data_IF_531095141415
#
_entry.id   IF_531095141415
#
_cell.length_a   1.000
_cell.length_b   1.000
_cell.length_c   1.000
_cell.angle_alpha   90.00
_cell.angle_beta   90.00
_cell.angle_gamma   90.00
#
_symmetry.space_group_name_H-M   'P 1'
#
loop_
_entity.id
_entity.type
_entity.pdbx_description
1 polymer ?
#
# COMPACT_ATOMS: atom_id res chain seq x y z
N UNK A 1 -7.79 -40.55 36.31
CA UNK A 1 -6.71 -39.10 36.36
C UNK A 1 -7.14 -38.22 35.39
N UNK A 2 -7.79 -38.44 34.59
CA UNK A 2 -8.00 -37.47 33.63
C UNK A 2 -9.22 -36.58 33.38
N UNK A 3 -10.23 -36.87 34.20
CA UNK A 3 -11.24 -36.31 34.37
C UNK A 3 -11.21 -34.84 35.06
N UNK A 4 -10.57 -34.96 35.99
CA UNK A 4 -9.93 -33.90 36.77
C UNK A 4 -9.03 -32.64 36.24
N UNK A 5 -8.14 -32.97 35.46
CA UNK A 5 -7.49 -32.23 34.81
C UNK A 5 -8.77 -31.31 33.73
N UNK A 6 -9.45 -32.00 33.01
CA UNK A 6 -10.66 -31.62 32.35
C UNK A 6 -11.54 -30.56 32.59
N UNK A 7 -11.83 -30.90 34.19
CA UNK A 7 -12.83 -29.95 34.91
C UNK A 7 -11.99 -28.96 35.55
N UNK A 8 -10.54 -28.99 35.49
CA UNK A 8 -9.83 -27.38 35.81
C UNK A 8 -9.66 -26.83 34.51
N UNK A 9 -9.87 -27.38 33.35
CA UNK A 9 -9.18 -26.91 32.20
C UNK A 9 -10.90 -25.78 31.91
N UNK A 10 -11.76 -26.64 31.82
CA UNK A 10 -13.06 -25.55 31.97
C UNK A 10 -13.36 -24.96 33.08
N UNK A 11 -13.31 -24.97 34.19
CA UNK A 11 -13.19 -23.96 35.18
C UNK A 11 -11.93 -22.86 34.47
N UNK A 12 -10.79 -22.68 34.51
CA UNK A 12 -10.14 -22.17 34.22
C UNK A 12 -10.48 -21.19 32.52
N UNK A 13 -11.08 -21.38 31.75
CA UNK A 13 -11.60 -20.99 31.02
C UNK A 13 -12.98 -20.32 30.98
N UNK A 14 -13.86 -20.67 31.74
CA UNK A 14 -14.85 -20.25 32.51
C UNK A 14 -14.75 -18.70 32.91
N UNK A 15 -13.45 -19.30 33.99
CA UNK A 15 -13.22 -17.71 34.84
C UNK A 15 -11.93 -16.81 33.72
N UNK A 16 -12.05 -16.93 32.43
CA UNK A 16 -11.00 -16.08 31.99
C UNK A 16 -12.06 -14.83 31.38
N UNK A 17 -11.57 -13.81 31.53
CA UNK A 17 -12.18 -12.21 31.05
C UNK A 17 -12.58 -13.02 29.55
N UNK A 18 -13.84 -12.33 29.14
CA UNK A 18 -14.28 -12.64 27.74
C UNK A 18 -13.41 -11.35 26.93
N UNK A 19 -13.04 -10.11 27.75
CA UNK A 19 -12.31 -9.32 26.69
C UNK A 19 -11.16 -9.54 26.23
N UNK A 20 -10.71 -11.03 26.92
CA UNK A 20 -9.05 -11.52 26.36
C UNK A 20 -9.25 -12.43 24.71
N UNK A 21 -10.40 -12.34 24.55
CA UNK A 21 -10.84 -12.49 22.68
C UNK A 21 -10.05 -11.48 21.80
N UNK A 22 -8.76 -11.21 21.54
CA UNK A 22 -8.07 -10.15 20.63
C UNK A 22 -8.94 -9.94 19.28
N UNK A 23 -9.87 -10.69 19.39
CA UNK A 23 -10.21 -10.86 17.51
C UNK A 23 -11.62 -9.29 17.88
N UNK A 24 -12.07 -8.75 18.89
CA UNK A 24 -12.60 -7.55 18.64
C UNK A 24 -12.13 -6.04 18.21
N UNK A 25 -10.87 -6.40 18.76
CA UNK A 25 -10.07 -4.49 18.43
C UNK A 25 -9.28 -4.56 16.80
N UNK A 26 -9.29 -5.35 16.15
CA UNK A 26 -9.20 -5.47 14.97
C UNK A 26 -10.14 -5.64 14.15
N UNK A 27 -10.51 -4.73 13.17
CA UNK A 27 -11.36 -3.95 12.34
C UNK A 27 -10.47 -3.30 11.70
N UNK A 28 -11.10 -4.13 10.24
CA UNK A 28 -10.50 -3.01 9.15
C UNK A 28 -11.58 -2.46 8.59
N UNK A 29 -11.35 -0.80 8.16
CA UNK A 29 -12.35 -0.43 7.80
C UNK A 29 -12.63 -0.51 6.62
N UNK A 30 -14.20 -0.32 6.23
CA UNK A 30 -14.62 -0.41 5.00
C UNK A 30 -14.19 0.42 3.91
N UNK A 31 -13.99 -0.08 2.43
CA UNK A 31 -13.70 0.59 1.41
C UNK A 31 -14.65 1.62 0.78
N UNK A 32 -14.43 2.80 1.00
CA UNK A 32 -15.45 3.71 0.94
C UNK A 32 -14.16 4.31 -0.87
N UNK A 33 -14.91 3.83 -2.28
CA UNK A 33 -14.92 4.14 -3.10
C UNK A 33 -15.70 5.14 -4.14
N UNK A 34 -15.35 5.82 -5.28
CA UNK A 34 -15.85 6.87 -5.66
C UNK A 34 -15.99 5.84 -6.99
N UNK A 35 -16.79 6.23 -8.43
CA UNK A 35 -16.51 5.46 -9.49
C UNK A 35 -16.24 7.17 -10.12
N UNK A 36 -15.43 7.63 -11.08
CA UNK A 36 -15.10 8.86 -12.48
C UNK A 36 -15.01 8.12 -13.45
N UNK A 37 -16.39 7.92 -14.12
CA UNK A 37 -15.87 7.56 -15.64
C UNK A 37 -15.99 6.28 -15.75
N UNK A 38 -14.66 5.97 -16.21
CA UNK A 38 -13.92 4.43 -16.42
C UNK A 38 -12.79 4.18 -15.46
N UNK A 39 -13.01 5.34 -14.28
CA UNK A 39 -11.70 5.13 -13.39
C UNK A 39 -12.55 4.71 -11.33
N UNK A 40 -11.67 4.19 -10.93
CA UNK A 40 -11.95 3.60 -9.46
C UNK A 40 -10.96 4.65 -8.51
N UNK A 41 -12.15 5.32 -7.76
CA UNK A 41 -10.85 5.90 -6.75
C UNK A 41 -11.06 5.22 -5.02
N UNK A 42 -10.66 4.61 -4.35
CA UNK A 42 -10.52 4.08 -3.45
C UNK A 42 -9.65 5.58 -2.24
N UNK A 43 -10.79 5.84 -1.87
CA UNK A 43 -10.42 7.00 -0.70
C UNK A 43 -9.30 6.98 0.39
N UNK A 44 -9.77 6.22 1.27
CA UNK A 44 -9.40 5.53 2.69
C UNK A 44 -8.56 4.80 2.60
N UNK A 45 -7.83 4.19 1.39
CA UNK A 45 -6.59 3.76 1.51
C UNK A 45 -5.38 3.35 2.92
N UNK A 46 -5.07 4.67 2.41
CA UNK A 46 -3.83 4.86 4.16
C UNK A 46 -4.71 4.14 5.21
N UNK A 47 -6.08 4.45 5.61
CA UNK A 47 -6.69 4.46 6.42
C UNK A 47 -6.59 2.51 7.19
N UNK A 48 -6.93 1.98 5.54
CA UNK A 48 -6.99 0.49 5.69
C UNK A 48 -5.47 -0.29 6.05
N UNK A 49 -4.37 0.63 5.11
CA UNK A 49 -2.93 0.03 5.41
C UNK A 49 -2.49 0.13 6.66
N UNK A 50 -2.98 1.17 7.24
CA UNK A 50 -2.68 1.51 8.79
C UNK A 50 -2.95 0.93 10.00
N UNK A 51 -4.50 0.34 9.49
CA UNK A 51 -5.14 -0.13 10.65
C UNK A 51 -4.40 -1.79 9.92
N UNK A 52 -4.31 -2.25 8.87
CA UNK A 52 -3.61 -3.87 8.81
C UNK A 52 -2.07 -3.51 9.43
N UNK A 53 -1.50 -2.54 9.60
CA UNK A 53 0.20 -2.44 9.77
C UNK A 53 0.87 -3.13 8.87
N UNK A 54 0.74 -2.91 7.42
CA UNK A 54 2.10 -3.17 5.99
C UNK A 54 1.82 -2.31 5.52
N UNK A 55 2.90 -2.34 4.53
CA UNK A 55 3.45 -1.35 3.89
C UNK A 55 2.56 -1.55 2.40
N UNK A 56 2.27 -0.08 2.01
CA UNK A 56 1.06 0.80 0.98
C UNK A 56 1.39 0.21 -0.06
N UNK A 57 3.01 -0.16 -0.46
CA UNK A 57 3.49 -0.80 -1.60
C UNK A 57 3.01 -2.06 -2.43
N UNK A 58 3.17 -2.93 -0.75
CA UNK A 58 2.38 -4.55 -0.79
C UNK A 58 1.19 -4.38 -0.90
N UNK A 59 0.65 -3.84 -0.26
CA UNK A 59 -0.51 -3.84 -0.65
C UNK A 59 -1.75 -3.54 -1.67
N UNK A 60 -1.27 -2.35 -2.23
CA UNK A 60 -1.25 -1.69 -3.63
C UNK A 60 -1.06 -2.71 -4.80
N UNK A 61 0.02 -3.29 -4.87
CA UNK A 61 0.77 -4.46 -5.76
C UNK A 61 -0.32 -5.46 -5.38
N UNK A 62 -0.81 -6.43 -4.07
CA UNK A 62 -1.85 -7.20 -4.18
C UNK A 62 -2.65 -6.89 -5.27
N UNK A 63 -3.55 -5.59 -3.99
CA UNK A 63 -4.73 -5.41 -4.91
C UNK A 63 -4.87 -5.12 -6.62
N UNK A 64 -3.80 -4.30 -7.30
CA UNK A 64 -3.81 -4.36 -8.50
C UNK A 64 -3.63 -5.90 -9.70
N UNK A 65 -2.79 -6.36 -9.28
CA UNK A 65 -3.14 -8.13 -9.12
C UNK A 65 -4.20 -8.84 -9.45
N UNK A 66 -4.65 -8.55 -8.29
CA UNK A 66 -6.04 -9.83 -7.71
C UNK A 66 -7.25 -8.88 -8.64
N UNK A 67 -7.08 -7.13 -8.89
CA UNK A 67 -8.47 -7.26 -9.81
C UNK A 67 -8.14 -6.89 -10.79
N UNK A 68 -6.44 -7.41 -11.27
CA UNK A 68 -6.24 -7.06 -12.84
C UNK A 68 -6.24 -5.98 -13.43
N UNK A 69 -6.05 -4.32 -12.93
CA UNK A 69 -6.26 -3.48 -13.14
C UNK A 69 -4.56 -2.85 -12.58
N UNK A 70 -4.56 -1.96 -13.67
CA UNK A 70 -3.46 -0.98 -13.23
C UNK A 70 -4.65 0.13 -12.49
N UNK A 71 -3.44 0.55 -11.44
CA UNK A 71 -3.49 2.12 -10.54
C UNK A 71 -2.07 2.50 -10.37
N UNK A 72 -2.49 3.76 -9.94
CA UNK A 72 -1.34 4.60 -8.87
C UNK A 72 -2.03 5.39 -7.63
N UNK A 73 -0.93 5.25 -6.72
CA UNK A 73 -0.65 5.80 -5.55
C UNK A 73 -1.21 7.32 -5.46
N UNK A 74 -2.36 8.14 -5.07
CA UNK A 74 -2.13 9.06 -5.16
C UNK A 74 -2.25 9.54 -3.68
N UNK A 75 -1.42 10.35 -2.67
CA UNK A 75 -1.38 10.36 -1.45
C UNK A 75 -1.94 9.47 -0.95
N UNK A 76 -3.08 10.03 -0.33
CA UNK A 76 -4.14 8.98 0.68
C UNK A 76 -5.03 7.60 -0.06
N UNK A 77 -5.32 8.03 -1.37
CA UNK A 77 -6.07 7.67 -1.77
C UNK A 77 -5.35 6.53 -3.54
N UNK A 78 -6.05 5.80 -3.78
CA UNK A 78 -5.40 4.45 -5.12
C UNK A 78 -6.59 4.70 -6.12
N UNK A 79 -5.87 5.53 -7.04
CA UNK A 79 -6.57 5.36 -8.22
C UNK A 79 -6.70 4.36 -9.38
N UNK A 80 -7.63 3.60 -9.62
CA UNK A 80 -8.11 2.05 -10.50
C UNK A 80 -8.25 2.75 -12.00
N UNK A 81 -7.07 2.20 -13.02
CA UNK A 81 -7.59 2.44 -14.16
C UNK A 81 -9.25 1.50 -15.16
N UNK A 82 -9.87 0.82 -13.93
CA UNK A 82 -11.11 0.19 -14.62
C UNK A 82 -11.99 0.24 -13.72
N UNK A 83 -13.23 0.27 -13.67
CA UNK A 83 -14.38 -0.17 -13.11
C UNK A 83 -14.20 -1.27 -12.20
N UNK A 84 -14.25 -0.90 -10.65
CA UNK A 84 -13.98 -2.05 -10.14
C UNK A 84 -14.90 -1.56 -8.54
N UNK A 85 -15.69 -2.50 -8.27
CA UNK A 85 -17.09 -2.43 -7.35
C UNK A 85 -16.63 -2.84 -6.01
N UNK A 86 -17.38 -2.14 -5.31
CA UNK A 86 -16.51 -2.07 -3.38
C UNK A 86 -16.70 -3.26 -3.34
N UNK A 87 -17.51 -4.35 -3.29
CA UNK A 87 -17.15 -5.81 -2.96
C UNK A 87 -16.12 -6.31 -3.39
N UNK A 88 -15.86 -5.93 -4.64
CA UNK A 88 -14.76 -6.74 -5.07
C UNK A 88 -13.71 -6.13 -4.53
N UNK A 89 -13.08 -4.83 -4.04
CA UNK A 89 -12.04 -4.69 -3.23
C UNK A 89 -11.96 -4.80 -2.05
N UNK A 90 -12.87 -5.05 -1.12
CA UNK A 90 -13.07 -5.34 -0.18
C UNK A 90 -12.97 -7.15 0.25
N UNK A 91 -13.63 -7.98 -0.72
CA UNK A 91 -13.29 -9.07 -0.86
C UNK A 91 -11.47 -9.55 -0.81
N UNK A 92 -11.09 -8.40 -2.07
CA UNK A 92 -9.81 -8.47 -1.77
C UNK A 92 -9.14 -8.30 -0.74
N UNK A 93 -9.42 -7.66 -0.03
CA UNK A 93 -8.41 -6.72 1.41
C UNK A 93 -8.80 -7.72 2.31
N UNK A 94 -10.29 -8.51 1.96
CA UNK A 94 -10.36 -9.36 3.02
C UNK A 94 -9.51 -10.71 2.99
N UNK A 95 -9.17 -11.23 1.99
CA UNK A 95 -8.27 -12.40 1.07
C UNK A 95 -6.83 -11.63 1.56
N UNK A 96 -6.50 -10.90 1.46
CA UNK A 96 -5.27 -10.05 1.88
C UNK A 96 -4.83 -10.30 3.38
N UNK A 97 -6.10 -10.26 3.99
CA UNK A 97 -5.73 -9.96 5.52
C UNK A 97 -5.28 -11.41 6.35
N UNK A 98 -6.61 -12.65 5.68
CA UNK A 98 -6.34 -13.80 5.75
C UNK A 98 -4.94 -14.13 5.31
N UNK A 99 -4.29 -14.11 4.39
CA UNK A 99 -3.43 -14.48 3.61
C UNK A 99 -2.05 -14.27 4.73
N UNK A 100 -1.45 -12.62 4.66
CA UNK A 100 -0.69 -11.73 5.20
C UNK A 100 -0.63 -10.72 6.30
N UNK A 101 -2.32 -11.20 7.24
CA UNK A 101 -2.01 -10.30 8.10
C UNK A 101 -2.35 -11.23 9.67
N UNK A 102 -3.80 -12.13 9.38
CA UNK A 102 -3.83 -12.92 10.37
C UNK A 102 -3.10 -14.13 10.75
N UNK A 103 -3.04 -14.79 11.96
CA UNK A 103 -1.91 -15.93 12.35
C UNK A 103 -2.73 -17.05 11.99
N UNK A 104 -2.47 -17.78 11.01
CA UNK A 104 -3.32 -19.32 11.25
C UNK A 104 -3.43 -20.09 12.42
N UNK A 105 -2.53 -19.73 13.52
CA UNK A 105 -2.40 -20.92 14.47
C UNK A 105 -3.24 -19.95 15.74
N UNK A 106 -3.08 -18.74 15.92
CA UNK A 106 -3.71 -17.90 16.77
C UNK A 106 -4.68 -17.07 16.40
N UNK A 107 -5.39 -16.55 15.42
CA UNK A 107 -6.40 -15.67 14.97
C UNK A 107 -5.89 -14.39 14.78
N UNK A 108 -4.59 -14.06 15.54
CA UNK A 108 -4.11 -12.51 15.94
C UNK A 108 -3.42 -12.04 14.79
N UNK A 109 -3.90 -9.88 14.71
CA UNK A 109 -3.12 -9.64 13.87
C UNK A 109 -1.94 -9.16 13.71
N UNK A 110 -1.56 -9.48 15.52
CA UNK A 110 0.29 -9.11 15.76
C UNK A 110 1.07 -10.22 14.75
N UNK A 111 1.08 -9.56 13.66
CA UNK A 111 2.04 -10.40 12.63
C UNK A 111 2.98 -9.07 11.74
N UNK A 112 4.24 -9.66 11.48
CA UNK A 112 5.00 -9.28 10.70
C UNK A 112 5.73 -9.60 9.66
N UNK A 113 6.19 -9.23 8.18
CA UNK A 113 6.29 -10.01 7.56
C UNK A 113 8.01 -9.97 7.06
N UNK A 114 8.62 -10.81 7.74
CA UNK A 114 10.17 -10.64 7.18
C UNK A 114 10.25 -11.71 5.97
N UNK A 115 11.68 -10.84 5.31
CA UNK A 115 12.00 -11.42 4.40
C UNK A 115 13.53 -12.21 4.67
N UNK A 116 13.01 -13.76 4.68
CA UNK A 116 14.71 -14.58 4.88
C UNK A 116 14.99 -15.21 3.14
N UNK A 117 16.19 -14.62 2.62
CA UNK A 117 16.71 -14.97 1.69
C UNK A 117 15.59 -14.42 0.31
N UNK A 118 15.15 -15.35 -0.25
CA UNK A 118 13.89 -15.77 -1.19
C UNK A 118 12.63 -15.69 -0.87
N UNK A 119 12.71 -16.27 0.54
CA UNK A 119 11.17 -16.39 0.81
C UNK A 119 10.50 -15.67 1.88
N UNK A 120 9.23 -15.32 1.90
CA UNK A 120 8.89 -14.18 2.51
C UNK A 120 8.26 -15.09 4.26
N UNK A 121 7.99 -14.36 5.29
CA UNK A 121 8.05 -15.26 5.96
C UNK A 121 6.76 -14.48 7.19
N UNK A 122 6.16 -15.16 7.29
CA UNK A 122 5.11 -14.37 8.38
C UNK A 122 5.46 -14.77 9.72
N UNK A 123 5.70 -13.91 10.82
CA UNK A 123 6.30 -14.21 11.95
C UNK A 123 4.75 -13.28 13.01
N UNK A 124 4.70 -14.53 13.88
CA UNK A 124 3.60 -14.01 14.63
C UNK A 124 3.96 -13.40 16.11
N UNK A 125 4.17 -12.02 16.71
CA UNK A 125 4.66 -11.48 17.45
C UNK A 125 3.75 -12.52 18.85
N UNK A 126 2.66 -12.66 18.50
CA UNK A 126 1.20 -12.89 19.90
C UNK A 126 1.80 -14.60 20.18
N UNK A 127 2.31 -15.86 19.06
CA UNK A 127 2.48 -16.95 19.51
C UNK A 127 3.84 -17.32 19.39
N UNK A 128 4.39 -17.04 18.36
CA UNK A 128 6.30 -17.48 17.77
C UNK A 128 5.57 -18.22 16.53
N UNK A 129 4.39 -18.38 15.98
CA UNK A 129 4.51 -19.04 15.62
C UNK A 129 5.09 -18.14 13.66
N UNK A 130 5.40 -18.92 12.66
CA UNK A 130 6.39 -18.79 12.04
C UNK A 130 5.74 -19.72 10.32
N UNK A 131 5.93 -19.25 9.84
CA UNK A 131 5.41 -19.53 7.94
C UNK A 131 5.91 -19.07 6.58
N UNK A 132 6.15 -19.71 6.12
CA UNK A 132 6.07 -19.29 4.52
C UNK A 132 4.78 -18.56 3.88
N UNK A 133 5.08 -17.18 3.24
CA UNK A 133 4.10 -16.57 2.82
C UNK A 133 4.48 -16.13 1.04
N UNK A 134 3.60 -16.66 0.21
CA UNK A 134 3.62 -16.33 -1.25
C UNK A 134 4.18 -14.58 -0.74
N UNK A 135 5.89 -14.48 -1.65
CA UNK A 135 5.62 -13.35 -1.68
C UNK A 135 4.90 -12.53 -2.83
N UNK A 136 4.56 -11.50 -2.33
CA UNK A 136 3.92 -10.53 -3.13
C UNK A 136 4.89 -9.52 -3.78
N UNK A 137 5.71 -10.25 -5.02
CA UNK A 137 6.50 -9.41 -5.98
C UNK A 137 6.31 -8.00 -6.11
N UNK A 138 7.27 -6.84 -5.58
CA UNK A 138 6.35 -5.38 -5.85
C UNK A 138 6.57 -5.64 -7.19
N UNK A 139 5.39 -4.93 -7.56
CA UNK A 139 5.22 -4.56 -8.86
C UNK A 139 6.62 -3.59 -9.53
N UNK A 140 6.79 -4.24 -9.75
CA UNK A 140 7.95 -3.05 -10.89
C UNK A 140 7.46 -1.61 -10.88
N UNK A 141 7.97 -0.86 -9.68
CA UNK A 141 7.82 0.41 -9.34
C UNK A 141 6.34 1.58 -9.73
N UNK A 142 5.79 1.25 -8.89
CA UNK A 142 4.83 2.44 -9.30
C UNK A 142 4.86 3.12 -9.78
N UNK A 143 4.83 3.84 -11.38
CA UNK A 143 5.11 4.63 -11.85
C UNK A 143 4.25 5.82 -11.44
N UNK A 144 5.25 6.69 -10.49
CA UNK A 144 5.17 8.43 -10.41
C UNK A 144 4.22 8.84 -11.36
N UNK A 145 2.82 9.27 -11.41
CA UNK A 145 2.03 9.67 -12.32
C UNK A 145 3.06 10.53 -13.65
N UNK A 146 3.50 9.64 -14.73
CA UNK A 146 3.65 10.09 -15.61
C UNK A 146 3.91 11.53 -15.98
N UNK A 147 4.55 12.66 -16.31
CA UNK A 147 4.07 14.00 -16.37
C UNK A 147 3.34 14.52 -17.53
N UNK A 148 2.18 14.95 -16.66
CA UNK A 148 1.14 15.60 -17.89
C UNK A 148 0.88 16.70 -18.70
N UNK A 149 1.03 17.04 -19.47
CA UNK A 149 1.03 18.18 -20.07
C UNK A 149 -0.28 18.85 -19.70
N UNK A 150 0.08 20.26 -19.50
CA UNK A 150 -0.76 20.92 -19.26
C UNK A 150 -0.88 21.09 -17.62
N UNK A 151 -0.26 20.65 -16.78
CA UNK A 151 -0.22 20.72 -15.56
C UNK A 151 1.02 21.38 -14.57
N UNK A 152 0.71 21.94 -13.32
CA UNK A 152 1.98 22.68 -12.70
C UNK A 152 2.38 21.66 -11.48
N UNK A 153 3.85 21.44 -11.95
CA UNK A 153 4.74 21.00 -10.80
C UNK A 153 5.79 21.18 -10.43
N UNK A 154 6.06 21.89 -8.50
CA UNK A 154 6.87 21.94 -8.11
C UNK A 154 7.96 21.41 -8.15
N UNK A 155 9.23 22.23 -8.52
CA UNK A 155 10.32 20.93 -9.10
C UNK A 155 11.87 22.44 -8.29
N UNK A 156 12.91 21.36 -8.31
CA UNK A 156 14.31 22.00 -7.50
C UNK A 156 14.81 21.87 -8.57
N UNK A 157 15.19 23.16 -9.13
CA UNK A 157 16.75 23.15 -10.15
C UNK A 157 17.93 22.16 -9.54
N UNK A 158 18.45 21.57 -10.35
CA UNK A 158 19.59 20.88 -10.09
C UNK A 158 20.61 21.31 -10.71
N UNK A 159 20.49 21.98 -11.52
CA UNK A 159 22.17 22.37 -12.08
C UNK A 159 21.53 23.48 -13.07
N UNK A 160 21.97 23.60 -14.35
CA UNK A 160 22.17 25.00 -14.69
C UNK A 160 22.99 24.17 -16.72
N UNK A 161 22.39 24.62 -17.21
CA UNK A 161 22.50 23.95 -18.72
C UNK A 161 23.33 25.30 -19.60
N UNK A 162 24.07 24.99 -20.53
CA UNK A 162 25.10 25.89 -21.13
C UNK A 162 23.98 27.25 -22.07
N UNK A 163 23.16 26.72 -22.64
CA UNK A 163 21.97 27.56 -22.47
C UNK A 163 21.55 29.19 -21.48
N UNK A 164 21.99 28.74 -20.23
CA UNK A 164 21.54 29.12 -18.73
C UNK A 164 19.92 28.99 -18.24
N UNK A 165 19.28 27.91 -19.36
CA UNK A 165 18.09 27.05 -18.59
C UNK A 165 18.51 26.11 -17.71
N UNK A 166 17.78 26.79 -16.51
CA UNK A 166 17.59 25.51 -15.39
C UNK A 166 17.23 24.36 -15.87
N UNK A 167 18.08 23.14 -14.92
CA UNK A 167 17.52 21.58 -15.09
C UNK A 167 17.17 20.72 -14.17
N UNK A 168 15.63 20.45 -13.85
CA UNK A 168 15.25 19.62 -13.22
C UNK A 168 15.26 17.98 -13.89
N UNK A 169 15.72 17.12 -12.81
CA UNK A 169 15.21 15.64 -13.13
C UNK A 169 14.07 15.31 -12.39
N UNK A 170 13.03 14.80 -13.27
CA UNK A 170 11.38 14.12 -12.41
C UNK A 170 12.00 12.99 -12.83
N UNK A 171 11.98 11.76 -12.16
CA UNK A 171 12.04 10.42 -12.62
C UNK A 171 12.92 9.89 -13.89
N UNK A 172 12.88 9.61 -14.62
CA UNK A 172 13.29 9.66 -16.48
C UNK A 172 12.88 10.78 -17.45
N UNK A 173 12.13 12.12 -16.92
CA UNK A 173 12.01 13.24 -17.54
C UNK A 173 13.63 14.32 -17.30
N UNK A 174 13.75 14.80 -17.61
CA UNK A 174 14.72 16.14 -17.60
C UNK A 174 13.91 17.54 -18.59
N UNK A 175 13.55 18.13 -17.50
CA UNK A 175 12.86 19.16 -17.65
C UNK A 175 13.74 20.53 -17.69
N UNK A 176 13.24 21.16 -18.83
CA UNK A 176 14.05 22.64 -18.77
C UNK A 176 13.30 23.70 -18.72
N UNK A 177 14.01 24.65 -17.21
CA UNK A 177 13.12 25.63 -17.36
C UNK A 177 13.71 27.16 -17.39
N UNK A 178 13.56 27.84 -18.01
CA UNK A 178 14.35 28.86 -18.65
C UNK A 178 14.48 30.08 -17.55
N UNK A 179 15.55 31.14 -17.71
CA UNK A 179 15.63 31.94 -16.55
C UNK A 179 15.50 31.73 -15.17
N UNK A 180 15.71 30.49 -14.66
CA UNK A 180 16.12 29.68 -13.31
C UNK A 180 17.72 29.68 -12.84
N UNK A 181 17.88 29.63 -11.24
CA UNK A 181 19.02 29.79 -10.62
C UNK A 181 18.94 28.65 -9.80
N UNK A 182 20.29 27.37 -10.13
CA UNK A 182 21.00 26.35 -9.62
C UNK A 182 20.23 26.38 -8.11
N UNK A 183 19.74 25.40 -7.65
CA UNK A 183 18.94 25.56 -6.41
C UNK A 183 17.58 26.16 -5.93
N UNK A 184 17.02 26.54 -6.72
CA UNK A 184 15.39 27.39 -6.71
C UNK A 184 14.65 26.14 -6.78
N UNK A 185 13.37 26.71 -5.84
CA UNK A 185 12.53 25.96 -6.06
C UNK A 185 11.48 26.34 -7.08
N UNK A 186 11.21 26.21 -8.10
CA UNK A 186 10.00 26.72 -9.21
C UNK A 186 8.56 26.10 -9.13
N UNK A 187 7.52 26.56 -9.56
CA UNK A 187 6.32 26.53 -10.13
C UNK A 187 6.42 26.27 -11.62
N UNK A 188 6.46 24.83 -12.56
CA UNK A 188 6.85 25.20 -13.70
C UNK A 188 5.82 24.72 -14.44
N UNK A 189 5.19 25.04 -15.28
CA UNK A 189 3.62 24.54 -15.94
C UNK A 189 4.66 23.35 -17.38
N UNK A 190 3.75 22.56 -17.58
CA UNK A 190 4.70 21.43 -18.43
C UNK A 190 3.52 21.82 -19.50
N UNK A 191 4.43 22.46 -21.02
CA UNK A 191 3.96 22.89 -22.10
C UNK A 191 3.79 21.50 -23.08
N UNK A 192 4.80 21.18 -22.88
CA UNK A 192 5.20 19.98 -24.46
C UNK A 192 6.15 18.69 -23.57
N UNK A 193 5.83 17.61 -24.16
CA UNK A 193 6.66 16.62 -23.70
C UNK A 193 7.54 15.67 -24.74
N UNK A 194 8.49 15.62 -24.98
CA UNK A 194 9.25 15.29 -26.21
C UNK A 194 10.14 13.72 -25.77
N UNK A 195 9.73 12.42 -25.77
CA UNK A 195 10.10 11.72 -24.91
C UNK A 195 10.48 11.76 -23.79
N UNK A 196 12.03 11.65 -23.47
CA UNK A 196 12.48 11.88 -22.26
C UNK A 196 12.43 13.47 -21.41
N UNK A 197 12.27 14.46 -22.62
CA UNK A 197 12.68 15.84 -22.15
C UNK A 197 10.87 16.68 -22.21
N UNK A 198 11.20 17.44 -21.28
CA UNK A 198 9.55 18.25 -21.06
C UNK A 198 10.28 19.82 -20.95
#
# INVERSE_FOLDING_TARGET
MSSDYEQLLKRAKAALPKALSSGERFKVPEADIVVEGKTTILRNFEDIVQAIRRDPDMVLTYLLRELGTAGTLEGRRVVFKSKVTNQQVEERIKSYVEAYVLCQECGRPDTRLVKEDRVAMLECDACGARRPVKAVKKAAKVEEAPLVEGKVYELMIQDIGKKGDGIAKLDKYIIYVPGTAKGAIVKVHIEKIAGSVA
#
